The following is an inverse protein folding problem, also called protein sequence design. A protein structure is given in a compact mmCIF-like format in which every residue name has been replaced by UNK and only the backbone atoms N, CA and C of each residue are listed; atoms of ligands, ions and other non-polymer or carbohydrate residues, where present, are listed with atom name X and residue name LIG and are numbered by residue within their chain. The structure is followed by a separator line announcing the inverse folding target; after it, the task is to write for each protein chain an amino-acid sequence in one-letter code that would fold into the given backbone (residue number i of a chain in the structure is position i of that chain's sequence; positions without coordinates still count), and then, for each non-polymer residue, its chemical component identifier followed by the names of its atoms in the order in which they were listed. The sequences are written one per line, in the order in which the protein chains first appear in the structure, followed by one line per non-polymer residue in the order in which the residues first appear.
data_IF_003840196585
#
_entry.id   IF_003840196585
#
_cell.length_a   1.000
_cell.length_b   1.000
_cell.length_c   1.000
_cell.angle_alpha   90.00
_cell.angle_beta   90.00
_cell.angle_gamma   90.00
#
_symmetry.space_group_name_H-M   'P 1'
#
loop_
_entity.id
_entity.type
_entity.pdbx_description
1 polymer ?
#
# COMPACT_ATOMS: atom_id res chain seq x y z
N UNK A 1 0.42 23.31 -2.03
CA UNK A 1 0.42 23.55 -0.63
C UNK A 1 0.37 22.29 -0.21
N UNK A 2 1.70 22.14 0.49
CA UNK A 2 2.13 20.79 1.35
C UNK A 2 1.07 20.41 2.64
N UNK A 3 1.16 19.10 3.20
CA UNK A 3 0.73 18.70 3.76
C UNK A 3 1.30 19.41 5.23
N UNK A 4 2.76 19.75 5.39
CA UNK A 4 3.54 20.46 6.24
C UNK A 4 2.90 21.18 6.77
N UNK A 5 2.29 22.51 5.08
CA UNK A 5 1.65 24.16 5.34
C UNK A 5 0.89 23.90 5.99
N UNK A 6 -0.38 22.86 5.47
CA UNK A 6 -1.72 22.66 6.38
C UNK A 6 -1.59 22.58 7.70
N UNK A 7 -0.18 21.37 8.11
CA UNK A 7 -0.11 21.26 9.63
C UNK A 7 0.15 22.21 10.30
N UNK A 8 1.14 23.74 9.73
CA UNK A 8 1.36 24.62 10.05
C UNK A 8 0.34 25.67 10.51
N UNK A 9 -0.54 25.79 9.48
CA UNK A 9 -1.43 27.03 8.94
C UNK A 9 -2.77 26.37 9.93
N UNK A 10 -2.85 25.20 10.20
CA UNK A 10 -4.07 24.61 11.01
C UNK A 10 -3.49 24.12 12.62
N UNK A 11 -2.51 24.78 12.79
CA UNK A 11 -1.97 23.95 14.47
C UNK A 11 -2.69 22.40 14.67
N UNK A 12 -2.31 21.72 14.11
CA UNK A 12 -2.79 20.28 13.48
C UNK A 12 -1.53 19.70 13.36
N UNK A 13 -1.43 18.15 13.90
CA UNK A 13 -0.27 17.19 13.64
C UNK A 13 -0.82 16.85 12.67
N UNK A 14 0.69 16.75 11.33
CA UNK A 14 0.83 16.40 10.48
C UNK A 14 0.11 15.11 10.14
N UNK A 15 0.44 14.15 11.10
CA UNK A 15 -0.63 12.51 11.07
C UNK A 15 -1.78 12.54 11.54
N UNK A 16 -2.39 13.64 12.14
CA UNK A 16 -3.98 14.31 12.24
C UNK A 16 -4.58 14.40 10.68
N UNK A 17 -4.25 15.24 10.22
CA UNK A 17 -4.69 15.55 8.85
C UNK A 17 -5.22 14.49 8.04
N UNK A 18 -5.15 13.29 7.73
CA UNK A 18 -6.06 12.18 7.31
C UNK A 18 -7.46 12.37 7.69
N UNK A 19 -6.75 11.89 9.23
CA UNK A 19 -7.69 11.22 10.14
C UNK A 19 -9.02 12.13 9.99
N UNK A 20 -8.45 14.03 10.30
CA UNK A 20 -9.74 15.03 9.65
C UNK A 20 -10.41 15.53 8.71
N UNK A 21 -9.43 15.02 7.69
CA UNK A 21 -10.21 15.18 6.01
C UNK A 21 -11.08 14.10 6.01
N UNK A 22 -10.81 12.53 6.32
CA UNK A 22 -11.98 11.89 6.13
C UNK A 22 -13.34 12.14 7.05
N UNK A 23 -13.03 12.61 8.73
CA UNK A 23 -13.83 12.68 9.21
C UNK A 23 -14.83 14.00 9.02
N UNK A 24 -14.41 14.95 8.21
CA UNK A 24 -14.95 16.46 7.21
C UNK A 24 -14.89 15.34 5.70
N UNK A 25 -15.60 14.15 5.64
CA UNK A 25 -15.92 13.87 4.46
C UNK A 25 -15.30 14.11 2.82
N UNK A 26 -13.85 14.36 3.49
CA UNK A 26 -13.15 14.67 2.26
C UNK A 26 -12.18 13.36 1.64
N UNK A 27 -12.16 13.09 0.27
CA UNK A 27 -11.71 12.52 -0.12
C UNK A 27 -10.10 11.94 -0.23
N UNK A 28 -9.20 11.64 0.42
CA UNK A 28 -7.89 11.12 0.39
C UNK A 28 -7.98 10.21 -0.78
N UNK A 29 -6.40 10.87 -1.31
CA UNK A 29 -6.15 10.22 -2.58
C UNK A 29 -5.66 8.92 -2.02
N UNK A 30 -6.22 7.60 -2.17
CA UNK A 30 -5.67 6.00 -1.87
C UNK A 30 -4.58 6.31 -2.21
N UNK A 31 -3.74 6.12 -1.28
CA UNK A 31 -2.27 5.56 -1.50
C UNK A 31 -2.10 4.12 -1.64
N UNK A 32 -2.46 3.85 -2.19
CA UNK A 32 -2.69 2.34 -2.44
C UNK A 32 -3.31 1.87 -3.70
N UNK A 33 -3.32 0.29 -4.34
CA UNK A 33 -4.08 0.07 -4.95
C UNK A 33 -5.87 -0.22 -4.77
N UNK A 34 -6.52 0.12 -5.39
CA UNK A 34 -7.97 0.08 -5.68
C UNK A 34 -8.27 -0.60 -4.83
N UNK A 35 -9.99 -0.94 -4.02
CA UNK A 35 -9.67 -2.18 -3.76
C UNK A 35 -10.20 -3.26 -4.73
N UNK A 36 -10.73 -3.08 -5.88
CA UNK A 36 -10.58 -3.82 -6.74
C UNK A 36 -8.83 -4.06 -7.15
N UNK A 37 -8.27 -3.50 -7.29
CA UNK A 37 -6.65 -3.69 -7.24
C UNK A 37 -6.33 -4.89 -6.01
N UNK A 38 -6.34 -4.29 -4.73
CA UNK A 38 -6.09 -5.26 -3.76
C UNK A 38 -6.41 -6.50 -4.21
N UNK A 39 -8.13 -6.73 -4.03
CA UNK A 39 -8.26 -8.50 -4.62
C UNK A 39 -7.70 -9.14 -5.58
N UNK A 40 -7.64 -8.25 -6.66
CA UNK A 40 -6.39 -8.68 -7.76
C UNK A 40 -5.37 -9.15 -7.31
N UNK A 41 -4.68 -7.90 -6.67
CA UNK A 41 -3.37 -8.94 -5.93
C UNK A 41 -3.29 -9.91 -5.54
N UNK A 42 -4.04 -10.13 -4.37
CA UNK A 42 -4.56 -11.28 -3.48
C UNK A 42 -4.72 -12.39 -4.16
N UNK A 43 -5.67 -12.63 -5.14
CA UNK A 43 -5.99 -13.55 -6.12
C UNK A 43 -4.33 -13.72 -6.73
N UNK A 44 -3.43 -13.07 -7.65
CA UNK A 44 -2.43 -13.16 -8.40
C UNK A 44 -1.19 -13.91 -6.56
N UNK A 45 -1.24 -13.33 -5.87
CA UNK A 45 -0.47 -14.26 -4.82
C UNK A 45 -0.39 -15.65 -4.35
N UNK A 46 -2.02 -15.56 -4.23
CA UNK A 46 -2.40 -16.92 -3.52
C UNK A 46 -2.47 -18.02 -5.34
N UNK A 47 -2.23 -17.91 -6.41
CA UNK A 47 -1.67 -18.45 -7.76
C UNK A 47 -0.44 -18.61 -7.99
N UNK A 48 0.18 -17.82 -6.50
CA UNK A 48 1.78 -18.48 -6.41
C UNK A 48 2.57 -17.43 -7.44
N UNK A 49 2.11 -15.95 -7.87
CA UNK A 49 2.41 -14.96 -8.22
C UNK A 49 3.75 -14.44 -7.56
N UNK A 50 4.84 -14.01 -7.47
CA UNK A 50 5.95 -13.30 -6.52
C UNK A 50 5.25 -12.07 -6.47
N UNK A 51 5.86 -10.96 -5.37
CA UNK A 51 5.55 -9.61 -5.26
C UNK A 51 5.84 -8.67 -6.23
N UNK A 52 6.77 -8.70 -6.67
CA UNK A 52 7.17 -8.91 -7.95
C UNK A 52 6.65 -8.76 -9.09
N UNK A 53 5.91 -10.05 -9.62
CA UNK A 53 4.60 -9.91 -10.67
C UNK A 53 3.73 -9.60 -10.42
N UNK A 54 3.22 -9.44 -9.26
CA UNK A 54 1.85 -9.15 -9.00
C UNK A 54 2.04 -7.23 -8.69
N UNK A 55 3.08 -7.03 -8.69
CA UNK A 55 3.73 -5.45 -8.46
C UNK A 55 3.48 -4.88 -10.14
N UNK A 56 3.85 -5.30 -11.20
CA UNK A 56 4.07 -5.45 -12.63
C UNK A 56 2.64 -5.67 -13.07
N UNK A 57 1.95 -6.58 -12.32
CA UNK A 57 0.21 -6.77 -13.17
C UNK A 57 -0.82 -5.75 -12.32
N UNK A 58 -0.48 -5.00 -11.36
CA UNK A 58 -1.18 -3.59 -10.80
C UNK A 58 -0.59 -2.35 -10.94
N UNK A 59 0.64 -2.37 -11.98
CA UNK A 59 1.41 -1.10 -11.82
C UNK A 59 1.20 -0.49 -10.52
N UNK A 60 1.86 -1.42 -9.71
CA UNK A 60 2.04 -0.68 -8.08
C UNK A 60 3.59 -0.93 -7.81
N UNK A 61 4.00 -0.29 -6.47
CA UNK A 61 5.09 -1.12 -6.50
C UNK A 61 4.92 -2.36 -5.27
N UNK A 62 6.06 -3.32 -5.15
CA UNK A 62 6.08 -4.06 -4.33
C UNK A 62 5.75 -3.91 -3.00
N UNK A 63 6.14 -2.99 -2.15
CA UNK A 63 5.43 -2.02 -1.01
C UNK A 63 4.28 -2.08 -1.04
N UNK A 64 3.66 -1.71 -1.93
CA UNK A 64 2.51 -1.58 -2.11
C UNK A 64 1.16 -2.34 -1.96
N UNK A 65 1.94 -3.58 -3.04
CA UNK A 65 1.34 -5.13 -3.06
C UNK A 65 1.19 -5.80 -1.94
N UNK A 66 2.55 -5.24 -0.77
CA UNK A 66 2.65 -5.96 0.24
C UNK A 66 1.63 -5.33 1.13
N UNK A 67 1.51 -3.96 1.22
CA UNK A 67 0.76 -3.49 2.52
C UNK A 67 -0.92 -3.72 1.70
N UNK A 68 -1.34 -4.13 0.40
CA UNK A 68 -2.65 -4.48 0.29
C UNK A 68 -2.46 -5.78 0.50
N UNK A 69 -2.29 -6.94 0.23
CA UNK A 69 -2.33 -8.18 0.85
C UNK A 69 -2.12 -8.11 2.40
N UNK A 70 -1.70 -7.43 2.91
CA UNK A 70 -1.10 -7.49 4.63
C UNK A 70 -2.51 -7.46 4.80
N UNK A 71 -2.98 -6.16 4.18
CA UNK A 71 -4.72 -5.29 4.70
C UNK A 71 -5.74 -5.91 4.77
N UNK A 72 -5.67 -6.87 3.36
CA UNK A 72 -6.79 -7.89 3.34
C UNK A 72 -6.72 -8.83 3.99
N UNK A 73 -5.86 -9.37 4.98
CA UNK A 73 -5.27 -10.37 6.28
C UNK A 73 -4.91 -11.30 5.17
N UNK A 74 -4.05 -11.06 3.82
CA UNK A 74 -3.02 -12.20 3.30
C UNK A 74 -2.11 -12.47 4.39
N UNK A 75 -1.75 -13.50 4.51
CA UNK A 75 -0.04 -13.99 4.96
C UNK A 75 0.78 -14.04 3.86
N UNK A 76 1.60 -12.81 3.96
CA UNK A 76 2.58 -12.94 3.02
C UNK A 76 3.44 -14.03 3.19
N UNK A 77 4.08 -15.42 2.27
CA UNK A 77 4.87 -16.46 2.78
C UNK A 77 6.01 -15.51 3.68
N UNK A 78 6.59 -16.70 4.10
CA UNK A 78 7.91 -16.30 4.50
C UNK A 78 8.93 -16.08 2.78
N UNK A 79 9.72 -15.30 3.42
CA UNK A 79 10.70 -14.98 2.19
C UNK A 79 11.45 -15.98 2.32
N UNK A 80 11.37 -17.76 1.19
CA UNK A 80 12.36 -17.94 1.07
C UNK A 80 13.56 -17.63 0.72
N UNK A 81 14.90 -17.64 2.06
CA UNK A 81 16.24 -16.87 1.68
C UNK A 81 16.68 -17.33 0.01
N UNK A 82 16.45 -16.94 -0.59
CA UNK A 82 17.20 -16.64 -1.88
C UNK A 82 18.49 -16.67 -1.46
N UNK A 83 19.27 -17.71 -1.46
CA UNK A 83 20.48 -17.77 -1.42
C UNK A 83 21.27 -16.72 -2.62
N UNK A 84 22.43 -16.31 -1.56
CA UNK A 84 22.68 -15.29 -2.78
C UNK A 84 23.48 -15.47 -4.21
N UNK A 85 22.51 -15.34 -5.43
CA UNK A 85 23.50 -15.18 -6.98
C UNK A 85 24.53 -14.59 -6.65
N UNK A 86 25.53 -15.08 -6.51
CA UNK A 86 26.79 -14.52 -6.71
C UNK A 86 26.90 -14.13 -8.47
N UNK A 87 27.44 -13.27 -8.46
CA UNK A 87 28.44 -12.87 -9.17
C UNK A 87 29.26 -11.98 -9.24
#
# INVERSE_FOLDING_TARGET
MSVKDIAVNHHVRRGSIPKLVVASGGTLRSCGLSSTGRTRALALYDEGFTLQEVAACVNADEKTVRAAIVGLGGAIRPRGRRAGVKA
#
